data_IF_334843698522
#
_entry.id   IF_334843698522
#
_cell.length_a   1.000
_cell.length_b   1.000
_cell.length_c   1.000
_cell.angle_alpha   90.00
_cell.angle_beta   90.00
_cell.angle_gamma   90.00
#
_symmetry.space_group_name_H-M   'P 1'
#
loop_
_entity.id
_entity.type
_entity.pdbx_description
1 polymer ?
#
# COMPACT_ATOMS: atom_id res chain seq x y z
N UNK A 1 -45.27 -25.45 5.00
CA UNK A 1 -44.71 -24.94 3.60
C UNK A 1 -43.47 -24.64 4.19
N UNK A 2 -43.15 -23.30 4.56
CA UNK A 2 -41.57 -23.45 5.41
C UNK A 2 -41.37 -24.47 5.92
N UNK A 3 -42.11 -24.90 6.84
CA UNK A 3 -41.42 -26.24 7.89
C UNK A 3 -40.71 -27.74 6.34
N UNK A 4 -41.67 -27.60 5.80
CA UNK A 4 -41.47 -28.67 5.02
C UNK A 4 -40.20 -28.86 4.16
N UNK A 5 -40.54 -27.32 2.98
CA UNK A 5 -39.28 -26.53 2.29
C UNK A 5 -37.97 -27.05 2.74
N UNK A 6 -37.40 -26.12 3.73
CA UNK A 6 -36.32 -26.04 4.24
C UNK A 6 -35.69 -27.03 4.76
N UNK A 7 -35.98 -28.31 5.54
CA UNK A 7 -35.45 -29.40 5.90
C UNK A 7 -35.23 -30.11 3.98
N UNK A 8 -35.75 -30.34 3.35
CA UNK A 8 -35.84 -31.00 2.34
C UNK A 8 -34.81 -30.50 1.54
N UNK A 9 -34.52 -29.14 1.42
CA UNK A 9 -33.20 -28.08 0.67
C UNK A 9 -32.37 -28.37 1.32
N UNK A 10 -31.99 -28.62 2.65
CA UNK A 10 -30.67 -28.54 3.42
C UNK A 10 -30.51 -30.41 3.42
N UNK A 11 -31.21 -31.54 3.00
CA UNK A 11 -30.83 -32.45 2.88
C UNK A 11 -30.40 -32.55 1.09
N UNK A 12 -30.67 -31.85 0.20
CA UNK A 12 -30.39 -32.27 -0.71
C UNK A 12 -29.30 -31.66 -0.83
N UNK A 13 -28.92 -30.14 -0.48
CA UNK A 13 -27.67 -29.63 -0.38
C UNK A 13 -26.47 -30.90 0.39
N UNK A 14 -27.30 -31.15 1.48
CA UNK A 14 -25.75 -32.08 1.67
C UNK A 14 -26.20 -33.19 1.12
N UNK A 15 -26.46 -34.09 0.59
CA UNK A 15 -26.63 -35.40 0.07
C UNK A 15 -25.83 -35.02 -1.46
N UNK A 16 -26.54 -34.07 -2.31
CA UNK A 16 -25.35 -33.64 -3.45
C UNK A 16 -23.78 -32.80 -2.69
N UNK A 17 -23.66 -32.86 -1.59
CA UNK A 17 -22.32 -31.70 -1.29
C UNK A 17 -22.30 -30.19 -1.80
N UNK A 18 -23.16 -30.15 -2.12
CA UNK A 18 -23.20 -28.71 -2.78
C UNK A 18 -22.65 -27.22 -1.38
N UNK A 19 -21.87 -26.72 -1.69
CA UNK A 19 -21.46 -25.49 -1.31
C UNK A 19 -22.60 -23.68 -1.82
N UNK A 20 -23.50 -23.23 -1.56
CA UNK A 20 -24.18 -22.80 -2.07
C UNK A 20 -23.75 -20.98 -1.47
N UNK A 21 -23.00 -20.35 -2.30
CA UNK A 21 -22.76 -19.24 -2.46
C UNK A 21 -23.69 -18.32 -2.51
N UNK A 22 -25.08 -18.42 -2.31
CA UNK A 22 -26.21 -17.54 -2.57
C UNK A 22 -27.22 -18.21 -1.49
N UNK A 23 -28.41 -16.98 -1.31
CA UNK A 23 -29.82 -17.54 -0.35
C UNK A 23 -30.96 -18.15 -1.86
N UNK A 24 -31.03 -19.56 -1.57
CA UNK A 24 -31.86 -19.91 -2.54
C UNK A 24 -33.21 -19.37 -2.83
N UNK A 25 -33.32 -19.46 -3.96
CA UNK A 25 -34.66 -18.51 -4.97
C UNK A 25 -35.34 -19.60 -5.04
N UNK A 26 -36.46 -19.88 -4.47
CA UNK A 26 -37.43 -21.00 -4.30
C UNK A 26 -38.85 -20.65 -5.75
N UNK A 27 -38.75 -21.72 -6.47
CA UNK A 27 -40.12 -21.13 -7.40
C UNK A 27 -40.90 -22.47 -7.87
N UNK A 28 -41.84 -22.04 -7.47
CA UNK A 28 -42.56 -20.99 -7.05
C UNK A 28 -42.40 -20.17 -5.66
N UNK A 29 -42.55 -18.97 -5.37
CA UNK A 29 -41.98 -17.97 -4.10
C UNK A 29 -42.90 -19.09 -2.88
N UNK A 30 -41.95 -18.97 -2.09
CA UNK A 30 -42.54 -19.89 -0.49
C UNK A 30 -43.82 -19.12 -0.61
N UNK A 31 -44.46 -18.35 -0.49
CA UNK A 31 -45.38 -17.90 -0.23
C UNK A 31 -46.83 -17.94 -1.28
N UNK A 32 -46.60 -18.09 -2.44
CA UNK A 32 -47.27 -18.55 -3.54
C UNK A 32 -47.52 -20.19 -3.44
N UNK A 33 -46.64 -21.08 -2.63
CA UNK A 33 -46.54 -22.34 -2.95
C UNK A 33 -48.16 -22.91 -2.08
N UNK A 34 -48.63 -23.58 -2.91
CA UNK A 34 -49.77 -24.31 -2.36
C UNK A 34 -49.97 -25.51 -2.08
N UNK A 35 -50.11 -25.57 -0.54
CA UNK A 35 -50.01 -27.72 -0.23
C UNK A 35 -51.20 -27.82 -0.11
N UNK A 36 -51.74 -29.39 -1.13
CA UNK A 36 -52.95 -29.90 -1.25
C UNK A 36 -52.41 -30.73 -0.30
N UNK A 37 -53.17 -31.67 0.61
CA UNK A 37 -53.83 -32.62 1.40
C UNK A 37 -53.43 -33.90 0.70
N UNK A 38 -52.83 -34.69 1.22
CA UNK A 38 -52.36 -36.07 0.33
C UNK A 38 -51.94 -36.11 -0.81
N UNK A 39 -50.83 -34.67 -1.60
CA UNK A 39 -50.51 -34.62 -2.73
C UNK A 39 -49.09 -34.43 -2.61
N UNK A 40 -48.09 -34.41 -3.13
CA UNK A 40 -46.40 -34.59 -3.16
C UNK A 40 -46.45 -32.98 -3.18
N UNK A 41 -44.99 -32.37 -2.49
CA UNK A 41 -45.49 -31.03 -2.67
C UNK A 41 -43.78 -30.92 -3.70
N UNK A 42 -43.81 -30.19 -4.63
CA UNK A 42 -42.74 -29.73 -5.60
C UNK A 42 -42.21 -28.38 -5.31
N UNK A 43 -41.21 -28.10 -5.75
CA UNK A 43 -40.70 -26.84 -5.64
C UNK A 43 -39.20 -27.12 -6.03
N UNK A 44 -38.72 -26.24 -6.65
CA UNK A 44 -37.23 -25.88 -7.21
C UNK A 44 -36.61 -24.56 -6.48
N UNK A 45 -35.35 -25.26 -5.94
CA UNK A 45 -34.69 -24.19 -5.48
C UNK A 45 -33.23 -23.49 -6.38
N UNK A 46 -32.85 -22.78 -7.01
CA UNK A 46 -31.65 -22.31 -7.63
C UNK A 46 -31.25 -21.37 -6.31
N UNK A 47 -29.39 -22.00 -6.88
CA UNK A 47 -28.22 -21.62 -5.70
C UNK A 47 -27.38 -21.34 -6.74
N UNK A 48 -26.43 -20.58 -6.36
CA UNK A 48 -25.28 -20.30 -7.10
C UNK A 48 -24.28 -21.15 -6.01
N UNK A 49 -23.60 -21.62 -7.13
CA UNK A 49 -22.19 -22.69 -6.35
C UNK A 49 -20.87 -22.60 -7.32
N UNK A 50 -19.75 -22.65 -6.65
CA UNK A 50 -18.59 -22.34 -7.00
C UNK A 50 -18.48 -23.06 -8.06
N UNK A 51 -17.95 -22.38 -9.13
CA UNK A 51 -17.57 -23.12 -10.57
C UNK A 51 -16.27 -23.93 -10.35
N UNK A 52 -16.28 -25.04 -10.95
CA UNK A 52 -15.71 -25.95 -11.32
C UNK A 52 -14.30 -25.18 -11.93
N UNK A 53 -13.07 -24.97 -11.46
CA UNK A 53 -11.70 -23.88 -11.82
C UNK A 53 -10.45 -24.86 -12.92
N UNK A 54 -10.13 -24.99 -13.90
CA UNK A 54 -9.26 -25.64 -14.54
C UNK A 54 -7.84 -24.64 -14.63
N UNK A 55 -7.10 -25.03 -13.27
CA UNK A 55 -5.82 -24.64 -13.71
C UNK A 55 -4.79 -24.83 -14.60
N UNK A 56 -4.55 -23.49 -15.40
CA UNK A 56 -3.22 -23.92 -16.32
C UNK A 56 -1.92 -24.84 -16.25
N UNK A 57 -1.52 -25.54 -16.86
CA UNK A 57 -0.05 -25.67 -16.38
C UNK A 57 0.70 -24.53 -15.55
N UNK A 58 1.40 -24.80 -14.85
CA UNK A 58 2.50 -23.94 -14.27
C UNK A 58 3.32 -23.24 -14.93
N UNK A 59 4.08 -24.43 -15.64
CA UNK A 59 5.08 -23.99 -17.16
C UNK A 59 4.58 -22.87 -17.63
N UNK A 60 3.26 -22.54 -18.06
CA UNK A 60 2.92 -21.81 -19.54
C UNK A 60 2.72 -20.17 -18.48
N UNK A 61 2.74 -19.86 -17.17
CA UNK A 61 3.00 -19.11 -16.81
C UNK A 61 4.50 -18.28 -16.85
N UNK A 62 5.01 -17.41 -17.50
CA UNK A 62 6.38 -16.74 -17.40
C UNK A 62 6.53 -15.49 -16.42
N UNK A 63 7.45 -15.89 -15.42
CA UNK A 63 7.94 -14.38 -14.45
C UNK A 63 9.47 -14.25 -15.25
N UNK A 64 10.06 -12.87 -14.65
CA UNK A 64 11.41 -12.76 -14.63
C UNK A 64 12.09 -13.41 -13.55
N UNK A 65 12.87 -14.25 -13.60
CA UNK A 65 13.67 -15.16 -12.68
C UNK A 65 15.52 -14.78 -12.38
N UNK A 66 15.74 -13.88 -12.79
CA UNK A 66 16.80 -13.24 -13.08
C UNK A 66 17.43 -12.81 -11.79
N UNK A 67 17.96 -12.88 -11.35
CA UNK A 67 19.23 -12.32 -9.68
C UNK A 67 18.63 -10.87 -9.55
N UNK A 68 18.46 -9.96 -8.54
CA UNK A 68 18.20 -8.66 -8.34
C UNK A 68 20.07 -8.23 -8.51
N UNK A 69 20.24 -7.45 -8.71
CA UNK A 69 21.49 -6.87 -8.95
C UNK A 69 21.39 -5.11 -9.12
N UNK A 70 22.15 -5.00 -7.45
CA UNK A 70 22.46 -3.72 -7.25
C UNK A 70 23.79 -3.07 -7.48
N UNK A 71 24.28 -2.09 -8.73
CA UNK A 71 24.86 -1.47 -9.41
C UNK A 71 25.77 -0.56 -7.96
N UNK A 72 26.69 -0.78 -8.13
CA UNK A 72 27.56 0.49 -7.56
C UNK A 72 27.05 1.54 -7.43
N UNK A 73 26.80 1.92 -8.93
CA UNK A 73 26.52 3.12 -9.08
C UNK A 73 25.36 3.76 -8.70
N UNK A 74 24.32 2.58 -7.72
CA UNK A 74 23.27 2.70 -7.11
C UNK A 74 23.53 2.87 -5.55
N UNK A 75 24.46 2.28 -5.33
CA UNK A 75 25.05 2.64 -3.93
C UNK A 75 25.82 4.16 -3.45
N UNK A 76 26.82 4.16 -4.83
CA UNK A 76 27.40 5.68 -4.42
C UNK A 76 26.22 6.88 -4.57
N UNK A 77 25.66 6.42 -5.55
CA UNK A 77 24.28 7.46 -5.41
C UNK A 77 23.63 8.02 -4.01
N UNK A 78 23.08 6.55 -3.46
CA UNK A 78 22.67 6.66 -2.37
C UNK A 78 23.90 7.60 -1.23
N UNK A 79 25.31 6.54 -1.38
CA UNK A 79 25.84 7.53 0.30
C UNK A 79 26.10 8.99 -0.51
N UNK A 80 25.96 9.42 -1.63
CA UNK A 80 26.03 10.99 -1.80
C UNK A 80 24.97 12.02 -1.55
N UNK A 81 23.72 11.25 -1.30
CA UNK A 81 22.62 11.60 -0.95
C UNK A 81 22.91 11.99 0.66
N UNK A 82 22.78 11.16 1.54
CA UNK A 82 23.40 10.95 3.03
C UNK A 82 24.85 12.03 3.15
N UNK A 83 25.99 11.71 2.15
CA UNK A 83 26.48 12.91 2.20
C UNK A 83 26.30 14.39 2.09
N UNK A 84 25.25 14.50 1.43
CA UNK A 84 24.26 15.73 1.00
C UNK A 84 23.63 16.39 2.15
N UNK A 85 23.06 15.39 3.27
CA UNK A 85 21.85 15.55 3.75
C UNK A 85 23.03 15.72 5.29
N UNK A 86 24.33 15.18 5.40
CA UNK A 86 25.16 15.60 6.31
C UNK A 86 25.85 17.02 6.13
N UNK A 87 25.81 17.60 5.15
CA UNK A 87 26.79 18.86 5.15
C UNK A 87 26.17 19.62 6.24
N UNK A 88 27.79 20.59 6.34
CA UNK A 88 27.57 21.76 7.22
C UNK A 88 27.65 22.89 6.41
N UNK A 89 27.09 23.96 7.28
CA UNK A 89 26.91 25.34 6.25
C UNK A 89 27.35 26.55 7.67
N UNK A 90 28.67 26.90 6.73
CA UNK A 90 29.66 28.18 7.33
C UNK A 90 29.20 29.37 6.79
N UNK A 91 28.91 30.37 7.60
CA UNK A 91 28.64 32.01 6.98
C UNK A 91 29.93 32.54 6.63
N UNK A 92 29.52 32.90 5.66
CA UNK A 92 30.47 33.58 4.32
C UNK A 92 30.87 34.40 5.35
N UNK A 93 32.00 35.58 5.11
CA UNK A 93 32.20 36.95 5.78
C UNK A 93 32.31 37.55 4.50
N UNK A 94 31.12 37.69 3.77
CA UNK A 94 30.65 39.17 2.62
C UNK A 94 29.69 39.91 2.88
N UNK A 95 29.42 41.24 2.18
CA UNK A 95 28.70 42.24 2.41
C UNK A 95 28.20 42.35 0.97
N UNK A 96 28.18 40.88 0.09
CA UNK A 96 27.64 41.34 -1.40
C UNK A 96 26.09 41.10 -1.80
N UNK A 97 25.10 40.96 -2.11
CA UNK A 97 23.78 40.29 -2.25
C UNK A 97 23.60 39.05 -2.83
N UNK A 98 23.05 38.15 -2.16
CA UNK A 98 22.80 37.09 -2.95
C UNK A 98 22.80 36.73 -4.02
N UNK A 99 23.49 35.73 -4.63
CA UNK A 99 23.60 35.21 -6.17
C UNK A 99 22.85 34.11 -6.47
N UNK A 100 22.51 33.51 -7.76
CA UNK A 100 21.93 32.45 -8.36
C UNK A 100 23.04 31.43 -7.74
N UNK A 101 22.91 30.44 -7.21
CA UNK A 101 23.59 29.28 -6.52
C UNK A 101 24.44 29.38 -5.05
N UNK A 102 24.40 30.61 -4.57
CA UNK A 102 24.36 30.61 -3.22
C UNK A 102 23.45 29.99 -1.87
N UNK A 103 24.40 29.28 -0.94
CA UNK A 103 23.66 29.28 -0.14
C UNK A 103 23.26 29.89 1.27
N UNK A 104 21.97 30.20 1.75
CA UNK A 104 22.06 31.01 2.19
C UNK A 104 21.14 30.76 3.85
N UNK A 105 21.13 30.96 5.08
CA UNK A 105 20.07 31.05 6.39
C UNK A 105 19.28 32.13 5.86
N UNK A 106 18.09 31.39 6.36
CA UNK A 106 17.31 32.27 6.66
C UNK A 106 16.32 31.93 7.74
N UNK A 107 15.86 32.72 8.17
CA UNK A 107 13.82 32.44 8.99
C UNK A 107 13.04 32.67 7.90
N UNK A 108 12.16 31.68 7.89
CA UNK A 108 10.97 31.89 7.37
C UNK A 108 10.16 31.62 8.21
N UNK A 109 8.66 32.81 7.84
CA UNK A 109 7.09 32.57 8.12
C UNK A 109 6.34 32.29 7.90
N UNK A 110 5.28 31.71 7.54
CA UNK A 110 4.14 31.12 6.79
C UNK A 110 3.19 32.05 7.92
N UNK A 111 2.26 32.84 6.92
CA UNK A 111 1.08 33.55 7.56
C UNK A 111 -0.10 32.99 6.22
N UNK A 112 -1.34 32.74 7.05
CA UNK A 112 -2.10 32.54 6.54
C UNK A 112 -3.56 33.21 6.59
N UNK A 113 -4.31 34.28 6.67
CA UNK A 113 -5.22 34.86 6.69
C UNK A 113 -4.55 35.86 8.28
N UNK A 114 -3.37 36.18 7.92
CA UNK A 114 -2.40 36.68 9.27
C UNK A 114 -2.03 36.05 10.36
N UNK A 115 -2.36 34.81 10.16
CA UNK A 115 -2.25 33.29 11.51
C UNK A 115 -0.59 32.81 10.94
N UNK A 116 0.34 32.87 12.07
CA UNK A 116 1.41 32.11 11.44
C UNK A 116 0.85 30.65 11.73
N UNK A 117 1.46 30.09 10.57
CA UNK A 117 1.24 28.35 10.70
C UNK A 117 2.97 28.00 10.97
N UNK A 118 3.49 27.10 11.92
CA UNK A 118 4.58 26.73 12.79
C UNK A 118 4.44 25.77 12.14
N UNK A 119 3.18 25.23 11.39
CA UNK A 119 3.84 23.54 10.60
C UNK A 119 4.93 23.88 9.92
N UNK A 120 4.68 25.41 8.81
CA UNK A 120 5.26 25.66 7.97
C UNK A 120 5.93 26.74 7.73
N UNK A 121 6.43 27.16 9.17
CA UNK A 121 7.62 28.16 9.81
C UNK A 121 8.72 27.68 10.27
N UNK A 122 10.11 28.16 9.88
CA UNK A 122 11.39 27.43 10.15
C UNK A 122 11.72 28.58 10.59
N UNK A 123 12.72 28.05 11.59
CA UNK A 123 14.25 29.43 11.83
C UNK A 123 15.92 28.66 11.63
N UNK A 124 16.42 29.48 11.39
CA UNK A 124 17.63 28.94 11.02
C UNK A 124 17.91 28.14 10.03
N UNK A 125 17.62 27.72 8.96
CA UNK A 125 17.62 26.77 8.19
C UNK A 125 18.66 27.64 6.49
N UNK A 126 19.58 26.01 6.67
CA UNK A 126 20.28 26.65 5.39
C UNK A 126 19.43 26.11 3.57
N UNK A 127 19.27 26.73 3.06
CA UNK A 127 18.61 26.66 1.81
C UNK A 127 20.07 27.31 0.42
N UNK A 128 20.23 25.98 -0.07
CA UNK A 128 20.72 26.15 -1.47
C UNK A 128 19.64 26.39 -2.65
N UNK A 129 20.48 28.00 -3.19
CA UNK A 129 19.58 28.38 -4.55
C UNK A 129 20.31 27.59 -5.43
N UNK A 130 19.32 27.43 -6.96
CA UNK A 130 19.11 27.05 -8.06
C UNK A 130 19.23 25.65 -8.28
N UNK A 131 18.70 25.13 -8.01
CA UNK A 131 18.74 23.21 -7.39
C UNK A 131 17.26 23.03 -7.31
N UNK A 132 16.50 23.78 -7.76
CA UNK A 132 15.14 23.83 -7.56
C UNK A 132 13.96 22.76 -6.66
N UNK A 133 15.09 22.75 -5.15
CA UNK A 133 14.07 22.29 -4.08
C UNK A 133 13.16 23.87 -3.24
N UNK A 134 12.74 24.65 -3.55
CA UNK A 134 12.24 25.92 -3.75
C UNK A 134 11.37 25.97 -4.46
N UNK A 135 9.64 26.52 -3.97
CA UNK A 135 9.10 27.28 -5.00
C UNK A 135 9.96 28.47 -5.65
N UNK A 136 9.46 28.59 -6.91
CA UNK A 136 10.07 29.55 -8.03
C UNK A 136 10.19 31.09 -7.58
N UNK A 137 9.18 31.23 -6.87
CA UNK A 137 8.67 32.92 -6.49
C UNK A 137 9.82 32.97 -5.43
N UNK A 138 9.78 32.14 -4.50
CA UNK A 138 11.09 32.41 -2.97
C UNK A 138 12.12 32.60 -3.91
N UNK A 139 12.36 31.15 -4.32
CA UNK A 139 14.32 31.31 -4.32
C UNK A 139 14.66 32.18 -5.36
N UNK A 140 13.67 33.25 -6.35
CA UNK A 140 13.78 34.69 -6.83
C UNK A 140 13.77 35.44 -5.97
N UNK A 141 13.03 35.94 -4.77
CA UNK A 141 12.89 36.66 -3.76
C UNK A 141 14.29 37.14 -3.23
N UNK A 142 15.23 35.67 -3.14
CA UNK A 142 16.13 35.67 -2.19
C UNK A 142 17.39 35.74 -2.68
N UNK A 143 17.39 35.82 -3.86
CA UNK A 143 18.38 36.41 -4.79
C UNK A 143 18.03 37.80 -5.46
N UNK A 144 19.55 38.22 -4.56
CA UNK A 144 19.43 40.24 -4.73
C UNK A 144 19.48 40.92 -3.12
N UNK A 145 18.85 39.58 -1.96
CA UNK A 145 18.89 40.33 -1.19
C UNK A 145 20.29 40.63 -0.09
N UNK A 146 20.52 41.42 0.27
CA UNK A 146 21.17 41.91 1.21
C UNK A 146 21.01 41.07 3.07
N UNK A 147 22.27 40.75 3.29
CA UNK A 147 22.13 40.74 4.80
C UNK A 147 21.39 41.41 5.79
N UNK A 148 20.64 40.77 6.20
CA UNK A 148 19.57 41.43 7.42
C UNK A 148 17.73 41.99 6.67
N UNK A 149 18.38 41.56 5.43
CA UNK A 149 16.57 42.50 4.79
C UNK A 149 15.55 41.07 4.92
N UNK A 150 14.70 42.07 4.88
CA UNK A 150 13.61 41.26 5.31
C UNK A 150 12.69 41.34 4.23
N UNK A 151 11.34 40.29 3.70
CA UNK A 151 11.40 40.52 2.00
C UNK A 151 9.82 39.37 2.46
N UNK A 152 8.53 39.82 1.94
CA UNK A 152 7.59 38.90 2.08
C UNK A 152 6.80 39.00 0.46
N UNK A 153 6.76 37.53 0.35
CA UNK A 153 6.04 36.37 -0.87
C UNK A 153 4.33 35.63 -0.70
N UNK A 154 3.92 36.27 -1.39
CA UNK A 154 2.51 35.51 -1.64
C UNK A 154 2.80 34.06 -2.39
N UNK A 155 2.30 33.17 -2.08
CA UNK A 155 2.05 32.26 -2.76
C UNK A 155 1.20 31.74 -2.70
N UNK A 156 0.48 31.27 -4.10
CA UNK A 156 -1.22 30.24 -3.86
C UNK A 156 -1.30 29.38 -4.18
N UNK A 157 -1.42 28.12 -3.28
CA UNK A 157 -1.63 26.89 -3.43
C UNK A 157 -2.87 26.28 -4.26
N UNK A 158 -3.27 25.19 -5.12
CA UNK A 158 -3.77 24.89 -5.79
C UNK A 158 -5.02 24.50 -4.88
N UNK A 159 -6.23 23.79 -5.34
CA UNK A 159 -7.04 23.59 -4.27
C UNK A 159 -6.87 21.85 -4.10
N UNK A 160 -6.11 21.15 -4.74
CA UNK A 160 -5.83 20.15 -4.26
C UNK A 160 -4.45 19.76 -3.86
N UNK A 161 -3.79 20.49 -2.87
CA UNK A 161 -2.98 20.25 -2.11
C UNK A 161 -2.93 19.64 -1.03
N UNK A 162 -1.89 18.74 -1.01
CA UNK A 162 -1.76 17.40 -0.02
C UNK A 162 -2.50 17.96 1.83
N UNK A 163 -1.67 19.66 1.69
CA UNK A 163 -2.24 19.72 3.14
C UNK A 163 -3.00 20.36 3.06
N UNK A 164 -4.38 20.15 4.08
CA UNK A 164 -5.63 20.16 3.26
C UNK A 164 -6.25 22.09 3.98
N UNK A 165 -5.13 22.41 5.10
CA UNK A 165 -5.08 23.75 5.34
C UNK A 165 -4.67 24.49 4.34
N UNK A 166 -3.82 24.21 3.63
CA UNK A 166 -3.01 25.52 2.87
C UNK A 166 -3.82 25.18 1.27
N UNK A 167 -4.61 24.48 1.23
CA UNK A 167 -5.65 23.52 -0.45
C UNK A 167 -6.04 24.84 -0.50
N UNK A 168 -5.98 25.74 -1.49
CA UNK A 168 -6.86 26.57 -2.07
C UNK A 168 -6.75 28.36 -1.84
N UNK A 169 -5.41 28.35 -0.70
CA UNK A 169 -5.55 29.35 0.36
C UNK A 169 -4.04 30.02 -0.74
N UNK A 170 -3.73 31.62 -0.07
CA UNK A 170 -3.03 32.32 -0.51
C UNK A 170 -2.37 32.28 0.71
N UNK A 171 -1.15 31.64 0.53
CA UNK A 171 0.17 32.44 2.05
C UNK A 171 1.27 33.40 1.63
N UNK A 172 1.39 34.49 2.87
CA UNK A 172 2.45 35.03 3.13
C UNK A 172 3.45 34.94 3.23
N UNK A 173 4.96 34.37 2.92
CA UNK A 173 5.79 34.28 3.34
C UNK A 173 6.90 35.12 3.44
N UNK A 174 7.50 35.57 4.88
CA UNK A 174 8.07 36.57 5.44
C UNK A 174 9.62 35.58 5.44
N UNK A 175 10.52 36.10 4.45
CA UNK A 175 12.09 35.89 4.74
C UNK A 175 13.26 36.76 4.99
N UNK A 176 13.57 36.14 6.08
CA UNK A 176 14.53 37.03 6.38
C UNK A 176 15.69 36.54 6.57
N UNK A 177 16.73 37.41 5.92
CA UNK A 177 17.83 36.84 4.99
C UNK A 177 19.24 37.02 6.41
N UNK A 178 19.92 35.84 7.10
CA UNK A 178 20.43 35.93 8.19
C UNK A 178 22.18 35.59 7.58
N UNK A 179 22.44 34.90 6.52
CA UNK A 179 23.96 35.10 6.09
C UNK A 179 24.15 34.24 4.86
N UNK A 180 24.76 34.46 4.17
CA UNK A 180 25.16 33.88 2.89
C UNK A 180 26.46 32.76 3.52
N UNK A 181 25.44 31.44 3.33
CA UNK A 181 26.28 30.47 3.89
C UNK A 181 27.11 29.59 2.64
N UNK A 182 28.22 28.88 2.70
CA UNK A 182 29.06 27.77 2.16
C UNK A 182 29.00 26.46 2.59
N UNK A 183 28.17 25.62 1.63
CA UNK A 183 27.98 24.37 1.90
C UNK A 183 29.13 23.72 1.88
N UNK A 184 29.69 22.38 2.91
CA UNK A 184 30.75 22.24 2.98
C UNK A 184 30.20 20.63 2.91
N UNK A 185 30.58 19.16 2.12
CA UNK A 185 30.07 18.29 2.44
C UNK A 185 31.52 17.48 2.92
N UNK A 186 31.19 16.44 3.71
CA UNK A 186 32.36 15.95 4.63
C UNK A 186 33.04 14.62 3.65
N UNK A 187 34.00 14.23 4.12
CA UNK A 187 35.02 13.44 2.96
C UNK A 187 34.06 12.10 3.43
N UNK A 188 34.06 11.34 2.22
CA UNK A 188 33.40 10.06 2.54
C UNK A 188 34.58 9.36 3.40
N UNK A 189 34.97 9.22 4.35
CA UNK A 189 35.69 8.06 4.96
C UNK A 189 35.08 7.72 6.28
N UNK A 190 35.97 7.27 6.76
CA UNK A 190 35.37 6.43 8.46
C UNK A 190 34.72 7.41 9.35
N UNK A 191 35.28 8.48 9.37
CA UNK A 191 34.58 9.76 10.03
C UNK A 191 33.49 9.69 9.59
N UNK A 192 32.88 10.17 8.61
CA UNK A 192 31.43 10.42 7.82
C UNK A 192 31.13 9.05 8.47
N UNK A 193 31.65 7.95 8.34
CA UNK A 193 30.39 6.33 8.81
C UNK A 193 30.46 6.67 10.18
N UNK A 194 31.48 7.14 11.12
CA UNK A 194 30.87 7.03 12.43
C UNK A 194 30.14 7.92 12.61
N UNK A 195 29.84 9.39 12.15
CA UNK A 195 28.78 10.16 12.33
C UNK A 195 27.78 9.56 11.98
N UNK A 196 27.44 8.70 11.28
CA UNK A 196 26.11 8.34 11.07
C UNK A 196 25.99 6.66 11.62
N UNK A 197 26.73 6.56 13.30
CA UNK A 197 26.97 5.46 13.59
C UNK A 197 27.28 4.46 13.51
N UNK A 198 28.12 3.97 12.17
CA UNK A 198 28.76 3.07 11.18
C UNK A 198 30.45 2.60 11.92
N UNK A 199 31.03 1.87 12.36
CA UNK A 199 32.57 1.70 12.28
C UNK A 199 33.44 2.17 11.97
N UNK A 200 33.22 2.09 10.14
CA UNK A 200 34.03 2.46 9.47
C UNK A 200 33.37 2.14 7.80
N UNK A 201 33.98 3.00 6.93
CA UNK A 201 33.15 3.50 5.36
C UNK A 201 32.80 1.82 4.82
N UNK A 202 33.57 0.85 5.14
CA UNK A 202 33.35 -0.69 3.84
C UNK A 202 32.17 -0.89 5.18
N UNK A 203 31.89 -0.95 6.50
CA UNK A 203 30.67 -1.19 7.10
C UNK A 203 29.68 -0.44 6.51
N UNK A 204 29.16 0.70 6.53
CA UNK A 204 28.45 1.71 5.62
C UNK A 204 27.97 1.33 4.49
N UNK A 205 29.18 1.18 3.47
CA UNK A 205 28.77 0.96 2.30
C UNK A 205 28.15 -0.93 1.96
N UNK A 206 28.39 -1.70 3.22
CA UNK A 206 28.04 -3.25 2.67
C UNK A 206 26.77 -3.00 3.46
N UNK A 207 26.34 -2.44 4.29
CA UNK A 207 25.25 -2.47 5.23
C UNK A 207 23.91 -1.59 3.88
N UNK A 208 24.15 -0.40 3.45
CA UNK A 208 23.32 0.21 2.51
C UNK A 208 23.18 -0.58 1.14
N UNK A 209 24.58 -1.19 0.72
CA UNK A 209 24.12 -2.68 -0.41
C UNK A 209 23.43 -3.53 0.09
N UNK A 210 23.51 -4.04 1.07
CA UNK A 210 22.85 -5.27 1.32
C UNK A 210 20.97 -4.44 1.62
N UNK A 211 20.74 -2.99 2.31
CA UNK A 211 19.41 -2.98 2.28
C UNK A 211 19.16 -2.69 1.04
N UNK A 212 19.31 -1.72 -0.31
CA UNK A 212 18.88 -1.54 -1.62
C UNK A 212 18.45 -3.04 -1.92
N UNK A 213 19.59 -4.20 -1.78
CA UNK A 213 19.53 -5.49 -2.38
C UNK A 213 18.22 -6.12 -1.47
N UNK A 214 18.26 -5.97 -0.73
CA UNK A 214 16.66 -6.29 0.38
C UNK A 214 15.10 -5.36 -0.29
N UNK A 215 15.23 -4.06 -0.77
CA UNK A 215 14.57 -3.71 -1.06
C UNK A 215 14.14 -4.04 -2.50
N UNK A 216 15.58 -4.11 -3.54
CA UNK A 216 14.91 -4.04 -4.87
C UNK A 216 14.46 -6.09 -4.62
N UNK A 217 15.13 -6.91 -4.19
CA UNK A 217 14.70 -7.85 -4.13
C UNK A 217 12.98 -8.38 -4.02
N UNK A 218 12.68 -7.74 -2.59
CA UNK A 218 10.92 -7.37 -2.36
C UNK A 218 10.30 -6.40 -3.55
N UNK A 219 10.55 -5.85 -3.95
CA UNK A 219 10.07 -5.25 -5.61
C UNK A 219 10.12 -6.13 -6.46
N UNK A 220 11.67 -6.85 -6.47
CA UNK A 220 11.44 -7.96 -7.72
C UNK A 220 9.94 -8.95 -7.87
N UNK A 221 10.17 -9.63 -6.29
CA UNK A 221 9.25 -10.21 -5.74
C UNK A 221 7.64 -10.18 -6.06
N UNK A 222 7.60 -8.98 -5.61
CA UNK A 222 6.42 -8.17 -5.38
C UNK A 222 5.54 -7.99 -7.45
N UNK A 223 6.77 -7.79 -8.06
CA UNK A 223 6.32 -7.72 -9.53
C UNK A 223 6.36 -8.94 -10.37
N UNK A 224 6.57 -9.83 -9.77
CA UNK A 224 6.73 -11.28 -10.03
C UNK A 224 5.11 -12.33 -9.67
N UNK A 225 4.70 -11.95 -7.92
CA UNK A 225 3.62 -11.78 -7.79
C UNK A 225 2.25 -11.60 -8.40
N UNK A 226 2.67 -10.18 -9.35
CA UNK A 226 1.58 -9.53 -9.61
C UNK A 226 1.54 -9.97 -11.41
N UNK A 227 2.53 -10.34 -11.60
CA UNK A 227 2.75 -10.66 -12.91
C UNK A 227 2.24 -12.02 -13.05
N UNK A 228 2.42 -13.15 -12.60
CA UNK A 228 1.86 -14.56 -12.54
C UNK A 228 0.25 -14.27 -11.70
N UNK A 229 -0.27 -13.55 -10.75
CA UNK A 229 -1.35 -13.30 -10.74
C UNK A 229 -2.47 -13.02 -11.56
N UNK A 230 -2.14 -11.66 -12.58
CA UNK A 230 -2.18 -11.15 -13.96
C UNK A 230 -2.58 -12.50 -14.99
N UNK A 231 -1.41 -13.41 -15.65
CA UNK A 231 -1.31 -14.59 -15.87
C UNK A 231 -2.57 -15.44 -15.94
N UNK A 232 -2.56 -15.94 -14.61
CA UNK A 232 -3.82 -16.93 -14.14
C UNK A 232 -4.83 -16.45 -14.00
N UNK A 233 -5.38 -15.05 -13.74
CA UNK A 233 -6.64 -14.72 -13.75
C UNK A 233 -7.07 -14.07 -15.48
N UNK A 234 -6.00 -13.80 -15.71
CA UNK A 234 -6.43 -14.00 -17.67
C UNK A 234 -6.22 -14.90 -18.47
N UNK A 235 -5.66 -16.38 -18.00
CA UNK A 235 -5.93 -17.43 -18.63
C UNK A 235 -7.09 -18.37 -17.97
N UNK A 236 -7.88 -18.00 -16.76
CA UNK A 236 -8.88 -18.93 -16.45
C UNK A 236 -10.24 -18.10 -16.32
N UNK A 237 -11.35 -18.49 -17.02
CA UNK A 237 -12.58 -17.95 -17.31
C UNK A 237 -13.26 -17.88 -15.64
N UNK A 238 -13.90 -17.56 -14.65
CA UNK A 238 -14.34 -17.21 -13.63
C UNK A 238 -15.68 -16.32 -13.55
N UNK A 239 -16.30 -16.61 -13.71
CA UNK A 239 -17.38 -16.23 -13.50
C UNK A 239 -18.03 -15.87 -11.91
N UNK A 240 -17.64 -15.22 -11.23
CA UNK A 240 -18.45 -14.41 -10.06
C UNK A 240 -19.84 -14.14 -10.65
N UNK A 241 -20.35 -14.83 -9.32
CA UNK A 241 -22.26 -15.15 -9.34
C UNK A 241 -22.72 -13.10 -8.65
N UNK A 242 -23.23 -12.77 -9.67
CA UNK A 242 -23.78 -11.47 -9.17
C UNK A 242 -24.38 -11.15 -7.83
N UNK A 243 -25.23 -12.03 -7.43
CA UNK A 243 -25.61 -12.12 -6.19
C UNK A 243 -24.51 -11.95 -4.74
N UNK A 244 -23.65 -12.58 -5.00
CA UNK A 244 -22.59 -12.26 -4.45
C UNK A 244 -21.41 -11.12 -4.49
N UNK A 245 -21.31 -10.29 -5.12
CA UNK A 245 -20.87 -9.26 -5.77
C UNK A 245 -21.43 -8.24 -4.83
N UNK A 246 -23.30 -8.17 -5.26
CA UNK A 246 -23.88 -7.48 -4.68
C UNK A 246 -24.29 -7.38 -3.51
N UNK A 247 -24.41 -8.10 -2.84
CA UNK A 247 -24.50 -8.42 -1.44
C UNK A 247 -22.40 -7.88 -0.24
N UNK A 248 -21.39 -8.23 -1.27
CA UNK A 248 -20.19 -7.57 -0.71
C UNK A 248 -20.22 -6.23 -0.23
N UNK A 249 -20.86 -5.81 -1.97
CA UNK A 249 -21.12 -4.08 -1.99
C UNK A 249 -22.07 -3.29 -1.25
N UNK A 250 -22.88 -3.97 -0.86
CA UNK A 250 -24.24 -3.52 -0.11
C UNK A 250 -23.74 -3.80 1.42
N UNK A 251 -23.02 -4.16 1.77
CA UNK A 251 -22.75 -4.62 3.46
C UNK A 251 -21.38 -3.33 3.22
N UNK A 252 -20.67 -3.57 2.51
CA UNK A 252 -19.34 -2.64 2.58
C UNK A 252 -20.00 -1.00 2.45
N UNK A 253 -20.75 -0.63 1.78
CA UNK A 253 -21.46 0.64 1.77
C UNK A 253 -22.27 1.05 3.21
N UNK A 254 -22.80 0.34 3.26
CA UNK A 254 -23.37 0.35 4.83
C UNK A 254 -22.58 0.29 5.90
N UNK A 255 -21.38 -0.30 6.10
CA UNK A 255 -20.12 -0.77 6.97
C UNK A 255 -19.96 1.20 6.66
N UNK A 256 -19.30 1.56 5.14
CA UNK A 256 -18.87 2.75 5.27
C UNK A 256 -19.83 4.20 5.79
N UNK A 257 -20.92 3.88 5.75
CA UNK A 257 -22.20 5.07 6.30
C UNK A 257 -22.19 4.55 7.82
N UNK A 258 -21.72 3.78 8.21
CA UNK A 258 -22.14 3.72 9.53
C UNK A 258 -20.71 4.11 10.15
N UNK A 259 -19.79 3.78 9.58
CA UNK A 259 -18.77 4.47 9.70
C UNK A 259 -18.65 6.19 9.74
N UNK A 260 -19.26 6.44 9.12
CA UNK A 260 -18.49 8.12 8.56
C UNK A 260 -19.76 8.74 9.97
N UNK A 261 -21.16 8.07 9.97
CA UNK A 261 -22.23 8.33 10.93
C UNK A 261 -21.85 8.39 12.57
N UNK A 262 -20.30 7.72 12.50
CA UNK A 262 -19.95 7.51 14.00
C UNK A 262 -18.84 8.69 14.02
N UNK A 263 -17.80 8.95 13.20
CA UNK A 263 -17.25 9.82 13.26
C UNK A 263 -17.59 11.41 12.78
N UNK A 264 -18.47 11.74 12.51
CA UNK A 264 -20.02 12.58 12.49
C UNK A 264 -19.32 13.75 11.31
N UNK A 265 -18.48 12.64 10.03
CA UNK A 265 -18.17 13.07 9.18
C UNK A 265 -19.08 13.00 7.78
N UNK A 266 -18.90 14.08 6.61
CA UNK A 266 -19.63 13.39 5.37
C UNK A 266 -18.76 12.72 4.46
N UNK A 267 -19.74 12.10 3.33
CA UNK A 267 -18.59 11.60 2.74
C UNK A 267 -17.63 12.62 1.65
N UNK A 268 -17.50 13.43 1.76
CA UNK A 268 -16.82 14.78 0.77
C UNK A 268 -16.06 15.18 1.91
N UNK A 269 -16.42 15.15 3.21
CA UNK A 269 -14.98 15.43 4.24
C UNK A 269 -13.92 14.54 3.80
N UNK A 270 -14.65 12.95 4.13
CA UNK A 270 -13.41 11.85 3.92
C UNK A 270 -12.84 11.94 2.50
N UNK A 271 -13.28 12.56 1.84
CA UNK A 271 -12.72 12.14 0.05
C UNK A 271 -13.34 11.24 -0.29
N UNK A 272 -14.40 10.60 0.08
CA UNK A 272 -15.42 9.75 -0.57
C UNK A 272 -15.90 10.06 -1.34
N UNK A 273 -15.82 9.66 -2.84
CA UNK A 273 -17.05 9.61 -3.59
C UNK A 273 -18.43 8.43 -3.84
N UNK A 274 -19.36 8.42 -2.99
CA UNK A 274 -19.99 7.58 -2.99
C UNK A 274 -21.28 7.48 -4.12
N UNK A 275 -21.06 8.23 -5.42
CA UNK A 275 -21.13 7.53 -7.12
C UNK A 275 -20.45 6.60 -7.41
N UNK A 276 -18.74 6.74 -7.68
CA UNK A 276 -17.87 5.78 -8.13
C UNK A 276 -17.93 4.85 -7.48
N UNK A 277 -17.64 4.31 -5.94
CA UNK A 277 -17.23 3.98 -4.84
C UNK A 277 -18.26 2.42 -5.13
N UNK A 278 -19.64 2.26 -5.41
CA UNK A 278 -20.24 0.66 -5.88
C UNK A 278 -19.20 -0.13 -7.09
N UNK A 279 -19.30 0.69 -7.95
CA UNK A 279 -18.26 0.41 -9.30
C UNK A 279 -16.97 -0.03 -8.74
N UNK A 280 -16.16 0.71 -8.60
CA UNK A 280 -15.03 0.51 -7.57
C UNK A 280 -15.07 -0.93 -7.06
N UNK A 281 -15.84 -0.73 -5.89
CA UNK A 281 -15.92 -2.04 -4.67
C UNK A 281 -16.32 -3.52 -5.46
N UNK A 282 -17.13 -3.41 -6.98
CA UNK A 282 -17.57 -4.29 -7.23
C UNK A 282 -16.17 -4.75 -8.41
N UNK A 283 -15.81 -4.20 -9.17
CA UNK A 283 -14.44 -4.30 -9.62
C UNK A 283 -13.70 -4.85 -8.93
N UNK A 284 -13.53 -4.72 -7.55
CA UNK A 284 -12.46 -5.33 -5.99
C UNK A 284 -12.80 -6.56 -5.69
N UNK A 285 -13.93 -6.42 -5.16
CA UNK A 285 -14.59 -7.84 -4.71
C UNK A 285 -14.66 -9.10 -5.93
N UNK A 286 -14.65 -8.65 -7.08
CA UNK A 286 -14.32 -9.63 -8.31
C UNK A 286 -13.32 -9.97 -8.53
N UNK A 287 -12.30 -8.98 -8.57
CA UNK A 287 -10.76 -9.67 -8.74
C UNK A 287 -10.27 -10.33 -7.35
N UNK A 288 -10.65 -9.64 -6.02
CA UNK A 288 -10.15 -10.61 -4.97
C UNK A 288 -11.05 -11.95 -4.85
N UNK A 289 -12.20 -12.28 -5.13
CA UNK A 289 -12.75 -13.25 -5.15
C UNK A 289 -12.64 -13.88 -6.05
N UNK A 290 -12.06 -14.04 -7.42
CA UNK A 290 -11.20 -14.26 -8.16
C UNK A 290 -10.08 -15.17 -8.08
N UNK A 291 -8.85 -14.22 -7.39
CA UNK A 291 -7.43 -14.35 -6.71
C UNK A 291 -7.80 -15.48 -5.88
N UNK A 292 -8.81 -15.12 -4.89
CA UNK A 292 -8.99 -15.78 -4.02
C UNK A 292 -9.16 -17.35 -3.97
N UNK A 293 -10.47 -17.90 -4.93
CA UNK A 293 -10.65 -18.88 -5.36
C UNK A 293 -9.59 -19.75 -6.50
N UNK A 294 -8.64 -19.34 -7.16
CA UNK A 294 -7.70 -19.20 -8.16
C UNK A 294 -6.99 -20.37 -6.97
N UNK A 295 -6.69 -19.63 -5.84
CA UNK A 295 -5.64 -19.76 -4.80
C UNK A 295 -6.27 -21.18 -4.00
N UNK A 296 -7.33 -21.39 -3.74
CA UNK A 296 -7.77 -22.34 -3.05
C UNK A 296 -7.79 -23.08 -3.61
N UNK A 297 -8.06 -23.19 -4.95
CA UNK A 297 -8.49 -24.53 -5.83
C UNK A 297 -6.66 -25.10 -6.07
N UNK A 298 -5.47 -24.14 -6.40
CA UNK A 298 -4.10 -24.09 -6.18
C UNK A 298 -3.55 -25.61 -5.18
N UNK A 299 -4.22 -24.87 -3.55
CA UNK A 299 -4.08 -24.83 -2.45
C UNK A 299 -4.34 -26.79 -2.07
N UNK A 300 -5.71 -26.70 -2.92
CA UNK A 300 -6.39 -27.92 -2.89
C UNK A 300 -5.72 -29.34 -3.64
N UNK A 301 -5.30 -28.63 -5.05
CA UNK A 301 -4.51 -29.37 -6.06
C UNK A 301 -2.91 -29.97 -5.63
N UNK A 302 -2.63 -28.79 -4.89
CA UNK A 302 -1.08 -29.32 -4.42
C UNK A 302 -0.73 -29.71 -2.92
N UNK A 303 -1.75 -29.60 -2.22
CA UNK A 303 -1.76 -29.88 -0.63
C UNK A 303 -1.03 -29.12 -0.40
N UNK A 304 -1.47 -27.50 -0.63
CA UNK A 304 -0.43 -26.32 0.03
C UNK A 304 -1.41 -25.82 1.21
N UNK A 305 -0.94 -25.98 2.23
CA UNK A 305 -1.41 -25.89 3.86
C UNK A 305 -0.50 -25.14 4.88
N UNK A 306 -1.02 -24.46 5.47
CA UNK A 306 -0.32 -23.84 6.71
C UNK A 306 -0.80 -24.40 7.96
N UNK A 307 0.53 -25.54 8.47
CA UNK A 307 0.78 -26.46 9.86
C UNK A 307 0.17 -24.98 11.11
N UNK A 308 -0.54 -25.48 11.88
CA UNK A 308 -0.25 -24.66 13.40
C UNK A 308 0.88 -24.62 13.99
N UNK A 309 1.79 -25.08 13.57
CA UNK A 309 3.34 -24.87 14.15
C UNK A 309 3.72 -23.42 13.57
N UNK A 310 3.59 -23.85 12.04
CA UNK A 310 4.19 -22.20 11.15
C UNK A 310 3.60 -20.88 11.59
N UNK A 311 2.22 -21.66 11.62
CA UNK A 311 1.44 -20.16 11.92
C UNK A 311 2.00 -19.81 13.66
N UNK A 312 2.17 -21.05 14.78
CA UNK A 312 2.78 -19.97 16.14
C UNK A 312 4.07 -19.65 15.83
N UNK A 313 5.28 -20.15 15.07
CA UNK A 313 6.19 -19.49 14.83
C UNK A 313 6.02 -18.36 14.25
N UNK A 314 5.01 -17.46 13.86
CA UNK A 314 5.36 -16.84 12.81
C UNK A 314 4.67 -15.36 13.34
N UNK A 315 3.59 -16.01 14.67
CA UNK A 315 2.60 -15.17 15.66
C UNK A 315 4.08 -14.62 16.42
N UNK A 316 5.15 -15.81 17.06
CA UNK A 316 6.37 -15.55 18.03
C UNK A 316 6.97 -14.66 16.94
N UNK A 317 7.50 -14.43 16.04
CA UNK A 317 8.28 -13.73 14.91
C UNK A 317 8.06 -12.13 14.89
N UNK A 318 6.79 -12.33 14.66
CA UNK A 318 5.95 -10.56 14.65
C UNK A 318 6.07 -10.08 15.74
N UNK A 319 6.01 -11.26 17.28
CA UNK A 319 5.64 -10.52 18.72
C UNK A 319 6.84 -10.12 19.04
N UNK A 320 8.13 -10.41 18.86
CA UNK A 320 9.36 -10.49 18.62
C UNK A 320 10.04 -9.24 18.12
N UNK A 321 9.72 -8.67 16.55
CA UNK A 321 9.65 -7.77 16.42
C UNK A 321 8.92 -6.52 16.50
N UNK A 322 7.68 -6.62 17.37
CA UNK A 322 7.45 -5.28 18.39
C UNK A 322 7.41 -6.03 19.73
N UNK A 323 8.79 -6.36 20.03
CA UNK A 323 8.90 -6.26 21.44
C UNK A 323 7.35 -6.85 22.57
N UNK A 324 7.21 -7.33 22.03
CA UNK A 324 5.39 -7.59 22.68
C UNK A 324 5.48 -9.36 23.19
N UNK A 325 4.66 -9.55 24.26
CA UNK A 325 4.72 -10.62 24.57
C UNK A 325 4.10 -12.02 23.55
N UNK A 326 4.58 -13.20 23.27
CA UNK A 326 3.97 -13.77 22.35
C UNK A 326 2.41 -14.91 22.68
N UNK A 327 2.48 -14.84 23.60
CA UNK A 327 0.97 -15.44 24.40
C UNK A 327 0.39 -14.71 23.93
N UNK A 328 0.70 -13.00 25.15
CA UNK A 328 -0.73 -12.51 24.76
C UNK A 328 -1.27 -11.70 23.09
N UNK A 329 0.08 -11.59 22.51
CA UNK A 329 0.17 -11.84 21.09
C UNK A 329 -0.97 -12.48 19.96
N UNK A 330 -0.82 -13.98 20.59
CA UNK A 330 -1.80 -14.45 19.90
C UNK A 330 -3.00 -14.65 20.06
N UNK A 331 -2.91 -14.46 21.30
CA UNK A 331 -4.43 -14.33 22.15
C UNK A 331 -5.24 -13.40 21.43
N UNK A 332 -4.54 -12.13 21.18
CA UNK A 332 -5.21 -10.65 20.88
C UNK A 332 -5.51 -11.36 19.27
N UNK A 333 -4.21 -11.86 18.47
CA UNK A 333 -5.30 -12.50 16.85
C UNK A 333 -6.31 -13.07 16.94
N UNK A 334 -5.91 -13.97 18.23
CA UNK A 334 -7.36 -14.78 17.92
C UNK A 334 -8.86 -14.25 18.27
N UNK A 335 -8.89 -13.46 19.22
CA UNK A 335 -9.96 -12.47 19.51
C UNK A 335 -10.69 -11.92 18.51
N UNK A 336 -10.06 -11.14 17.74
CA UNK A 336 -9.96 -10.26 16.48
C UNK A 336 -10.04 -11.22 15.42
N UNK A 337 -10.43 -12.34 14.85
CA UNK A 337 -10.16 -13.34 13.81
C UNK A 337 -8.80 -12.93 13.28
N UNK A 338 -7.99 -12.26 13.06
CA UNK A 338 -6.95 -12.24 12.26
C UNK A 338 -5.80 -13.27 12.54
N UNK A 339 -5.76 -14.36 13.14
CA UNK A 339 -5.19 -15.82 13.25
C UNK A 339 -5.55 -16.50 11.70
N UNK A 340 -6.75 -16.53 11.48
CA UNK A 340 -7.06 -16.85 10.35
C UNK A 340 -7.09 -15.93 9.19
N UNK A 341 -6.98 -14.69 9.08
CA UNK A 341 -6.21 -13.83 7.92
C UNK A 341 -5.08 -14.28 7.90
N UNK A 342 -3.85 -14.28 9.28
CA UNK A 342 -2.66 -14.38 9.23
C UNK A 342 -2.24 -16.22 7.95
N UNK A 343 -2.86 -16.72 9.14
CA UNK A 343 -2.78 -18.35 7.93
C UNK A 343 -3.28 -17.87 6.61
N UNK A 344 -3.99 -17.47 5.95
CA UNK A 344 -4.60 -17.64 4.90
C UNK A 344 -3.04 -16.38 4.14
N UNK A 345 -3.04 -15.49 4.66
CA UNK A 345 -1.68 -14.97 4.09
C UNK A 345 -0.21 -15.80 3.70
N UNK A 346 0.11 -16.56 4.24
CA UNK A 346 1.09 -17.72 4.64
C UNK A 346 0.99 -18.48 3.83
N UNK A 347 -0.64 -18.93 3.65
CA UNK A 347 -0.65 -20.13 2.63
C UNK A 347 -0.61 -19.18 1.26
N UNK A 348 -1.16 -17.87 1.07
CA UNK A 348 -1.16 -17.12 -0.24
C UNK A 348 0.60 -16.92 -0.75
N UNK A 349 1.68 -17.05 0.33
CA UNK A 349 2.78 -16.77 -0.07
C UNK A 349 3.58 -17.84 -0.43
N UNK A 350 3.24 -19.37 0.82
CA UNK A 350 3.20 -20.40 -0.42
C UNK A 350 2.67 -20.80 -1.83
N UNK A 351 1.84 -20.21 -1.88
CA UNK A 351 1.22 -20.95 -3.63
C UNK A 351 2.32 -19.83 -4.61
N UNK A 352 2.83 -18.64 -4.23
CA UNK A 352 3.50 -17.98 -4.96
C UNK A 352 4.93 -18.21 -5.15
N UNK A 353 5.35 -18.90 -4.18
CA UNK A 353 6.46 -19.13 -3.90
C UNK A 353 6.90 -20.40 -4.81
N UNK A 354 5.61 -21.35 -4.67
CA UNK A 354 5.58 -22.74 -5.60
C UNK A 354 5.06 -22.29 -6.74
N UNK A 355 4.18 -21.13 -7.36
CA UNK A 355 4.12 -20.60 -8.23
C UNK A 355 5.30 -20.41 -9.59
N UNK A 356 5.74 -19.37 -8.88
CA UNK A 356 7.72 -18.63 -8.91
C UNK A 356 8.28 -19.72 -9.16
N UNK A 357 8.15 -21.53 -8.67
CA UNK A 357 9.68 -21.72 -9.08
C UNK A 357 9.13 -23.11 -10.18
N UNK A 358 7.61 -23.27 -10.33
CA UNK A 358 7.05 -23.65 -11.51
C UNK A 358 7.15 -23.21 -13.00
N UNK A 359 6.86 -21.89 -12.89
CA UNK A 359 6.74 -21.01 -13.72
C UNK A 359 8.46 -21.12 -14.79
N UNK A 360 7.80 -20.79 -16.08
CA UNK A 360 9.26 -20.67 -16.92
C UNK A 360 9.30 -19.27 -17.30
N UNK A 361 10.96 -19.39 -16.71
CA UNK A 361 11.77 -18.12 -16.99
C UNK A 361 11.77 -17.33 -18.16
N UNK A 362 11.35 -15.69 -17.72
CA UNK A 362 11.02 -14.79 -18.94
C UNK A 362 12.59 -14.78 -19.81
N UNK A 363 12.72 -14.94 -21.03
CA UNK A 363 13.93 -14.07 -21.66
C UNK A 363 14.14 -13.10 -22.00
N UNK A 364 14.74 -12.86 -20.79
CA UNK A 364 15.88 -11.55 -20.84
C UNK A 364 16.82 -11.43 -22.16
N UNK A 365 16.42 -10.78 -23.29
CA UNK A 365 17.65 -10.51 -24.17
C UNK A 365 18.69 -9.64 -23.39
N UNK A 366 19.76 -10.01 -22.92
CA UNK A 366 20.88 -9.55 -22.14
C UNK A 366 21.73 -8.65 -23.42
N UNK A 367 21.18 -7.58 -23.96
CA UNK A 367 21.59 -7.07 -25.19
C UNK A 367 23.01 -6.75 -24.33
N UNK A 368 24.42 -7.73 -24.43
CA UNK A 368 25.52 -7.10 -24.02
C UNK A 368 26.17 -5.87 -24.93
#
# INVERSE_FOLDING_TARGET
VRYLVAPAYEDAIYREKLNPLSQPIFTPSLDELRVKENQPLTFSATVDIRPNIDIPRYEELVTDKNPVDVPREDVDAYIKRLQAQSATYEPLDTERPVAEKDCVRVDWECLIKQERVDAESRQDVDIELGIGALNEKLEQALIGMQIGETKSVAIDFPQEHPTPDLAGQSAQYNITLHAITQKHLPALDDEFAKDLGYENYSQLYGLIWNNLVEEETSLHVDKQKAELLAQLIEKIDIAIPEPLVDQYVQQTLQNVKQQLANEQRTPEDAGINMETLPDELRRDVIQQTKQSWIFDTIAEAEGIYVSDDELEYEVRRAAEQQNRDAQKYAALLKSNNRLEELRGQLQHEKIYQFLIHQASAKQSLIIT
#
